data_IF_177515022946
#
_entry.id   IF_177515022946
#
_cell.length_a   1.000
_cell.length_b   1.000
_cell.length_c   1.000
_cell.angle_alpha   90.00
_cell.angle_beta   90.00
_cell.angle_gamma   90.00
#
_symmetry.space_group_name_H-M   'P 1'
#
loop_
_entity.id
_entity.type
_entity.pdbx_description
1 polymer ?
#
# COMPACT_ATOMS: atom_id res chain seq x y z
N UNK A 1 23.34 -6.27 -2.14
CA UNK A 1 21.99 -5.71 -1.68
C UNK A 1 21.10 -4.93 -2.66
N UNK A 2 20.28 -5.43 -3.16
CA UNK A 2 19.74 -4.56 -4.58
C UNK A 2 18.17 -4.17 -3.50
N UNK A 3 18.00 -3.04 -2.95
CA UNK A 3 16.76 -2.07 -3.00
C UNK A 3 17.38 -0.97 -2.83
N UNK A 4 17.34 0.24 -3.57
CA UNK A 4 17.78 1.28 -3.52
C UNK A 4 16.18 1.89 -3.03
N UNK A 5 15.32 1.60 -2.26
CA UNK A 5 14.14 2.33 -2.04
C UNK A 5 14.37 3.71 -1.13
N UNK A 6 14.28 5.02 -2.32
CA UNK A 6 14.71 5.95 -1.77
C UNK A 6 13.76 5.79 -0.37
N UNK A 7 15.03 6.37 0.75
CA UNK A 7 14.35 6.97 2.10
C UNK A 7 13.00 8.04 2.25
N UNK A 8 12.66 8.68 1.13
CA UNK A 8 11.55 9.84 1.15
C UNK A 8 10.43 9.12 0.40
N UNK A 9 10.84 7.46 -0.24
CA UNK A 9 9.51 6.53 -0.75
C UNK A 9 9.42 6.73 -2.64
N UNK A 10 8.18 6.42 -3.11
CA UNK A 10 8.17 6.49 -4.34
C UNK A 10 7.41 7.51 -4.51
N UNK A 11 8.23 8.43 -5.75
CA UNK A 11 7.00 9.58 -5.62
C UNK A 11 5.75 10.39 -6.29
N UNK A 12 5.87 9.21 -7.24
CA UNK A 12 4.35 8.98 -7.37
C UNK A 12 3.35 8.74 -7.53
N UNK A 13 3.14 8.50 -5.98
CA UNK A 13 2.47 8.26 -4.97
C UNK A 13 0.90 8.67 -5.79
N UNK A 14 0.18 10.25 -5.75
CA UNK A 14 -0.36 10.78 -6.53
C UNK A 14 -1.40 10.18 -7.73
N UNK A 15 -0.25 9.78 -8.55
CA UNK A 15 -0.49 9.16 -9.87
C UNK A 15 -1.14 7.76 -9.78
N UNK A 16 -0.74 7.24 -9.00
CA UNK A 16 -0.77 5.63 -8.52
C UNK A 16 -2.65 5.58 -7.98
N UNK A 17 -2.89 6.63 -7.63
CA UNK A 17 -4.42 7.12 -6.92
C UNK A 17 -4.94 7.44 -7.86
N UNK A 18 -4.71 8.35 -8.65
CA UNK A 18 -5.65 8.60 -9.51
C UNK A 18 -5.47 7.51 -10.75
N UNK A 19 -4.61 6.56 -10.82
CA UNK A 19 -4.58 5.31 -11.83
C UNK A 19 -5.30 4.34 -11.57
N UNK A 20 -5.76 4.25 -10.01
CA UNK A 20 -6.46 3.23 -9.43
C UNK A 20 -8.01 4.17 -9.56
N UNK A 21 -8.03 4.81 -9.20
CA UNK A 21 -9.59 5.55 -9.76
C UNK A 21 -10.33 5.73 -10.83
N UNK A 22 -9.12 6.03 -12.03
CA UNK A 22 -9.69 5.37 -12.93
C UNK A 22 -9.75 4.07 -13.70
N UNK A 23 -8.94 3.24 -13.10
CA UNK A 23 -9.18 1.67 -13.35
C UNK A 23 -10.64 0.99 -12.80
N UNK A 24 -11.07 1.80 -11.42
CA UNK A 24 -12.39 1.99 -11.12
C UNK A 24 -13.62 2.49 -11.78
N UNK A 25 -13.40 3.49 -12.52
CA UNK A 25 -14.32 4.06 -13.39
C UNK A 25 -14.92 3.55 -14.73
N UNK A 26 -13.54 2.44 -14.89
CA UNK A 26 -13.93 1.69 -15.98
C UNK A 26 -13.95 0.33 -15.37
N UNK A 27 -14.58 0.34 -14.79
CA UNK A 27 -15.29 -1.48 -13.90
C UNK A 27 -13.84 -1.92 -14.11
N UNK A 28 -12.39 -1.87 -14.03
CA UNK A 28 -11.33 -2.70 -13.62
C UNK A 28 -11.13 -3.27 -12.37
N UNK A 29 -11.17 -4.22 -12.53
CA UNK A 29 -10.49 -5.03 -10.65
C UNK A 29 -9.27 -4.59 -10.56
N UNK A 30 -8.58 -4.03 -9.28
CA UNK A 30 -7.82 -4.27 -8.91
C UNK A 30 -7.20 -4.25 -7.14
N UNK A 31 -6.00 -4.51 -7.06
CA UNK A 31 -5.47 -4.76 -5.99
C UNK A 31 -4.27 -4.08 -5.53
N UNK A 32 -4.33 -3.36 -4.43
CA UNK A 32 -2.82 -2.25 -3.80
C UNK A 32 -2.63 -2.97 -2.79
N UNK A 33 -1.20 -3.01 -2.22
CA UNK A 33 -0.28 -3.37 -1.08
C UNK A 33 0.26 -1.97 -0.87
N UNK A 34 0.13 -1.62 0.27
CA UNK A 34 0.93 -0.47 0.61
C UNK A 34 1.25 -0.27 2.37
N UNK A 35 2.45 0.22 3.13
CA UNK A 35 2.41 0.47 4.31
C UNK A 35 1.01 1.24 5.06
N UNK A 36 0.84 0.47 6.44
CA UNK A 36 0.04 1.08 7.18
C UNK A 36 -0.02 2.49 7.49
N UNK A 37 -0.34 3.48 6.87
CA UNK A 37 -0.14 4.64 7.15
C UNK A 37 -1.30 5.98 7.06
N UNK A 38 -1.33 6.93 7.75
CA UNK A 38 -2.93 8.07 7.81
C UNK A 38 -3.03 8.17 6.30
N UNK A 39 -1.88 8.74 5.26
CA UNK A 39 -1.87 9.10 3.78
C UNK A 39 -2.61 8.29 2.93
N UNK A 40 -2.28 7.15 3.55
CA UNK A 40 -2.91 5.81 2.65
C UNK A 40 -4.36 5.88 2.90
N UNK A 41 -4.50 5.51 4.16
CA UNK A 41 -6.02 5.31 4.69
C UNK A 41 -7.28 6.75 3.75
N UNK A 42 -6.35 7.47 3.79
CA UNK A 42 -7.00 9.36 3.46
C UNK A 42 -6.96 9.06 2.21
N UNK A 43 -6.21 8.65 1.22
CA UNK A 43 -6.34 8.91 0.12
C UNK A 43 -7.36 7.36 -0.76
N UNK A 44 -7.09 6.58 0.03
CA UNK A 44 -8.12 5.34 -0.59
C UNK A 44 -9.63 5.53 0.22
N UNK A 45 -9.86 6.64 0.93
CA UNK A 45 -11.22 6.62 1.40
C UNK A 45 -12.23 6.11 0.36
N UNK A 46 -12.78 5.23 0.90
CA UNK A 46 -14.04 5.02 0.33
C UNK A 46 -14.14 3.25 -0.44
N UNK A 47 -12.81 3.32 -0.31
CA UNK A 47 -12.50 1.73 -0.92
C UNK A 47 -12.04 0.37 0.46
N UNK A 48 -12.47 -0.22 0.33
CA UNK A 48 -12.09 -1.74 1.30
C UNK A 48 -10.62 -1.70 2.01
N UNK A 49 -10.32 -1.53 2.82
CA UNK A 49 -9.13 -1.65 3.46
C UNK A 49 -8.92 -2.60 4.09
N UNK A 50 -7.63 -3.70 4.02
CA UNK A 50 -7.89 -4.64 5.04
C UNK A 50 -6.34 -4.67 5.91
N UNK A 51 -6.03 -4.35 7.07
CA UNK A 51 -5.22 -4.59 7.98
C UNK A 51 -4.39 -5.74 7.91
N UNK A 52 -3.20 -5.89 7.51
CA UNK A 52 -1.97 -7.40 8.02
C UNK A 52 -1.09 -6.59 8.91
N UNK A 53 -1.24 -7.63 10.07
CA UNK A 53 0.13 -7.62 11.03
C UNK A 53 1.23 -8.47 10.28
N UNK A 54 2.32 -8.00 9.71
CA UNK A 54 2.94 -8.92 8.45
C UNK A 54 4.77 -9.20 9.76
N UNK A 55 4.99 -10.04 9.76
CA UNK A 55 6.74 -10.37 9.79
C UNK A 55 7.78 -9.85 9.08
N UNK A 56 8.09 -8.84 9.49
CA UNK A 56 9.75 -8.49 8.85
C UNK A 56 10.86 -9.69 8.93
N UNK A 57 10.61 -10.73 8.58
CA UNK A 57 11.82 -12.23 8.70
C UNK A 57 12.81 -12.00 7.94
N UNK A 58 12.57 -11.15 6.92
CA UNK A 58 13.58 -11.27 5.56
C UNK A 58 14.80 -10.43 5.54
N UNK A 59 14.47 -9.18 5.83
CA UNK A 59 15.82 -8.23 6.40
C UNK A 59 15.41 -7.78 7.14
N UNK A 60 15.61 -8.44 8.66
CA UNK A 60 15.43 -7.21 9.86
C UNK A 60 16.64 -8.01 10.84
N UNK A 61 17.68 -6.78 11.36
CA UNK A 61 18.40 -6.91 12.52
C UNK A 61 17.37 -6.99 13.56
N UNK A 62 16.29 -7.13 13.75
CA UNK A 62 15.38 -7.54 15.01
C UNK A 62 14.42 -8.60 14.28
N UNK A 63 14.53 -10.06 14.34
CA UNK A 63 13.67 -11.08 13.63
C UNK A 63 12.22 -10.65 14.85
N UNK A 64 11.77 -10.09 15.03
CA UNK A 64 10.82 -10.54 15.66
C UNK A 64 9.99 -8.99 15.86
N UNK A 65 10.55 -8.09 14.75
CA UNK A 65 9.33 -7.18 14.47
C UNK A 65 8.55 -7.15 13.64
N UNK A 66 7.85 -6.72 13.97
CA UNK A 66 6.25 -6.87 13.18
C UNK A 66 5.48 -5.06 12.70
N UNK A 67 5.61 -5.26 11.62
CA UNK A 67 4.48 -4.19 10.73
C UNK A 67 3.51 -4.42 10.20
N UNK A 68 2.49 -3.32 10.20
CA UNK A 68 1.25 -3.24 9.80
C UNK A 68 1.22 -3.01 8.51
N UNK A 69 0.61 -3.54 7.43
CA UNK A 69 0.43 -2.99 5.82
C UNK A 69 -0.85 -3.15 5.45
N UNK A 70 -1.44 -2.47 4.18
CA UNK A 70 -2.86 -3.00 3.67
C UNK A 70 -2.75 -3.14 2.92
N UNK A 71 -4.03 -3.88 2.72
CA UNK A 71 -4.43 -4.18 1.50
C UNK A 71 -5.46 -3.37 0.73
N UNK A 72 -5.58 -2.99 -0.42
CA UNK A 72 -7.03 -2.23 -0.56
C UNK A 72 -7.42 -2.75 -2.38
N UNK A 73 -9.08 -3.06 -1.94
CA UNK A 73 -9.29 -3.74 -3.29
C UNK A 73 -10.20 -2.55 -3.89
N UNK A 74 -10.45 -2.84 -5.08
CA UNK A 74 -11.44 -2.17 -5.99
C UNK A 74 -12.85 -2.25 -5.59
N UNK A 75 -13.26 -3.18 -5.31
CA UNK A 75 -14.78 -3.84 -5.03
C UNK A 75 -15.65 -2.91 -4.19
N UNK A 76 -16.54 -2.90 -4.05
CA UNK A 76 -17.48 -1.65 -3.15
C UNK A 76 -18.58 -2.77 -2.59
#
# INVERSE_FOLDING_TARGET
>A
SFVGYNHGGFPYHAELVALCRTMTERGIEWVMNNSDVPWVHEQYAGYPIEVLVCKRTIHSRNPGAMTNEVVVVSRR
#
